data_IF_085047259688
#
_entry.id   IF_085047259688
#
_cell.length_a   1.000
_cell.length_b   1.000
_cell.length_c   1.000
_cell.angle_alpha   90.00
_cell.angle_beta   90.00
_cell.angle_gamma   90.00
#
_symmetry.space_group_name_H-M   'P 1'
#
loop_
_entity.id
_entity.type
_entity.pdbx_description
1 polymer ?
#
# COMPACT_ATOMS: atom_id res chain seq x y z
N UNK A 1 20.61 17.14 -21.05
CA UNK A 1 19.95 16.54 -20.10
C UNK A 1 19.66 15.56 -19.24
N UNK A 2 20.42 14.42 -18.38
CA UNK A 2 20.19 13.24 -18.32
C UNK A 2 19.03 13.26 -17.87
N UNK A 3 18.42 12.23 -18.93
CA UNK A 3 16.68 11.61 -18.36
C UNK A 3 16.70 10.94 -16.82
N UNK A 4 16.06 11.43 -15.91
CA UNK A 4 15.64 10.17 -14.80
C UNK A 4 15.48 9.54 -14.92
N UNK A 5 16.71 8.33 -15.23
CA UNK A 5 16.06 7.34 -15.19
C UNK A 5 15.42 6.55 -13.98
N UNK A 6 14.49 6.49 -13.73
CA UNK A 6 13.58 5.64 -12.87
C UNK A 6 12.81 4.26 -13.15
N UNK A 7 12.91 3.52 -11.89
CA UNK A 7 12.39 1.85 -12.37
C UNK A 7 11.46 1.40 -11.56
N UNK A 8 10.37 0.78 -11.58
CA UNK A 8 9.27 1.03 -10.55
C UNK A 8 8.66 -0.60 -11.50
N UNK A 9 8.91 -1.50 -10.62
CA UNK A 9 8.59 -2.90 -11.01
C UNK A 9 8.02 -3.14 -9.32
N UNK A 10 6.97 -4.78 -9.51
CA UNK A 10 6.54 -4.68 -8.13
C UNK A 10 7.78 -5.42 -6.86
N UNK A 11 9.28 -5.55 -7.27
CA UNK A 11 10.24 -6.23 -6.75
C UNK A 11 11.12 -5.05 -6.79
N UNK A 12 11.28 -3.89 -7.54
CA UNK A 12 12.40 -2.95 -7.40
C UNK A 12 11.75 -1.65 -7.43
N UNK A 13 12.00 -0.57 -6.97
CA UNK A 13 11.82 0.71 -7.08
C UNK A 13 12.84 1.88 -6.71
N UNK A 14 13.51 2.62 -7.91
CA UNK A 14 14.50 3.00 -7.84
C UNK A 14 14.34 4.56 -8.73
N UNK A 15 15.36 5.60 -8.17
CA UNK A 15 15.13 6.94 -9.06
C UNK A 15 13.73 7.75 -8.55
N UNK A 16 13.93 8.71 -9.16
CA UNK A 16 13.04 9.84 -8.97
C UNK A 16 11.75 9.33 -9.59
N UNK A 17 10.65 8.77 -9.05
CA UNK A 17 9.66 8.49 -9.86
C UNK A 17 9.10 9.72 -10.10
N UNK A 18 8.22 9.90 -11.33
CA UNK A 18 7.53 10.62 -12.35
C UNK A 18 5.80 9.79 -12.36
N UNK A 19 5.20 10.05 -11.24
CA UNK A 19 4.20 9.66 -11.71
C UNK A 19 3.17 9.85 -12.97
N UNK A 20 3.26 11.09 -13.76
CA UNK A 20 2.66 11.43 -14.49
C UNK A 20 3.17 10.82 -15.83
N UNK A 21 3.92 10.47 -15.84
CA UNK A 21 4.68 9.42 -16.68
C UNK A 21 4.30 7.86 -16.77
N UNK A 22 4.22 7.07 -15.20
CA UNK A 22 3.83 6.15 -15.01
C UNK A 22 2.44 6.31 -15.35
N UNK A 23 1.62 7.56 -15.09
CA UNK A 23 0.04 7.04 -15.76
C UNK A 23 -0.14 6.38 -17.08
N UNK A 24 0.83 7.34 -17.72
CA UNK A 24 0.74 7.20 -19.54
C UNK A 24 1.41 5.65 -19.52
N UNK A 25 2.57 5.37 -18.82
CA UNK A 25 3.49 4.03 -19.36
C UNK A 25 2.80 3.00 -18.49
N UNK A 26 2.39 2.73 -17.72
CA UNK A 26 0.80 1.70 -17.71
C UNK A 26 -0.52 1.82 -17.80
N UNK A 27 -0.62 2.94 -18.46
CA UNK A 27 -2.21 3.25 -18.94
C UNK A 27 -3.28 2.75 -18.00
N UNK A 28 -3.16 3.87 -17.17
CA UNK A 28 -4.07 4.33 -15.81
C UNK A 28 -4.53 5.05 -15.82
N UNK A 29 -5.75 5.74 -15.52
CA UNK A 29 -6.12 7.28 -15.40
C UNK A 29 -5.85 8.04 -13.94
N UNK A 30 -6.19 9.18 -14.14
CA UNK A 30 -5.97 10.12 -12.90
C UNK A 30 -7.24 10.05 -12.44
N UNK A 31 -7.74 10.56 -11.16
CA UNK A 31 -8.87 10.50 -10.19
C UNK A 31 -8.70 12.59 -11.05
N UNK A 32 -10.20 12.18 -12.16
CA UNK A 32 -10.69 13.61 -12.23
C UNK A 32 -11.76 14.21 -11.19
N UNK A 33 -11.59 15.56 -11.26
CA UNK A 33 -12.42 16.28 -10.19
C UNK A 33 -13.99 16.07 -10.14
N UNK A 34 -14.31 15.55 -11.42
CA UNK A 34 -15.86 14.97 -11.23
C UNK A 34 -16.02 13.47 -10.68
N UNK A 35 -14.91 12.90 -11.09
CA UNK A 35 -14.73 11.25 -10.30
C UNK A 35 -14.80 11.32 -8.77
N UNK A 36 -13.71 12.31 -8.38
CA UNK A 36 -13.48 12.58 -7.31
C UNK A 36 -14.56 13.23 -6.06
N UNK A 37 -15.94 13.93 -6.49
CA UNK A 37 -16.89 14.58 -6.20
C UNK A 37 -17.52 13.26 -5.73
N UNK A 38 -18.07 12.57 -6.87
CA UNK A 38 -18.81 11.99 -7.03
C UNK A 38 -18.38 10.51 -6.08
N UNK A 39 -17.23 10.04 -6.01
CA UNK A 39 -16.67 9.44 -4.78
C UNK A 39 -16.78 9.77 -3.29
N UNK A 40 -16.84 11.13 -3.42
CA UNK A 40 -16.64 11.65 -2.34
C UNK A 40 -18.22 11.95 -1.30
N UNK A 41 -19.32 11.45 -2.58
CA UNK A 41 -19.96 11.93 -2.22
C UNK A 41 -21.25 10.59 -1.80
N UNK A 42 -20.32 9.68 -1.34
CA UNK A 42 -20.67 8.41 -0.98
C UNK A 42 -19.95 8.11 0.21
N UNK A 43 -18.67 8.28 0.28
CA UNK A 43 -17.75 7.93 0.60
C UNK A 43 -17.08 8.53 2.02
N UNK A 44 -17.50 10.22 1.67
CA UNK A 44 -17.17 11.24 2.63
C UNK A 44 -15.72 11.98 1.87
N UNK A 45 -15.39 12.44 2.67
CA UNK A 45 -13.83 13.29 2.34
C UNK A 45 -13.08 12.36 2.93
N UNK A 46 -11.71 12.19 1.96
CA UNK A 46 -10.43 12.09 2.95
C UNK A 46 -9.43 12.63 2.02
N UNK A 47 -8.68 13.06 3.04
CA UNK A 47 -7.35 13.99 2.93
C UNK A 47 -6.22 13.22 1.69
N UNK A 48 -6.26 11.69 1.89
CA UNK A 48 -5.30 11.24 1.35
C UNK A 48 -5.74 11.31 -0.32
N UNK A 49 -7.24 11.31 -0.95
CA UNK A 49 -7.85 11.52 -2.26
C UNK A 49 -7.32 13.46 -2.48
N UNK A 50 -7.90 14.34 -1.72
CA UNK A 50 -7.48 15.81 -1.52
C UNK A 50 -6.32 16.54 -2.13
N UNK A 51 -5.39 15.36 -1.33
CA UNK A 51 -3.73 15.75 -1.97
C UNK A 51 -3.43 14.84 -2.74
N UNK A 52 -4.20 14.23 -3.04
CA UNK A 52 -4.02 13.41 -4.58
C UNK A 52 -2.67 11.90 -4.07
N UNK A 53 -2.50 11.62 -2.89
CA UNK A 53 -1.62 10.55 -2.32
C UNK A 53 -2.56 9.43 -3.37
N UNK A 54 -3.82 9.02 -3.06
CA UNK A 54 -4.55 8.25 -4.05
C UNK A 54 -4.77 9.00 -5.12
N UNK A 55 -4.15 9.02 -6.37
CA UNK A 55 -4.30 9.72 -7.38
C UNK A 55 -4.27 9.08 -8.94
N UNK A 56 -4.64 7.84 -8.80
CA UNK A 56 -5.04 7.09 -10.38
C UNK A 56 -6.05 5.99 -10.42
N UNK A 57 -6.66 5.74 -11.48
CA UNK A 57 -7.23 4.34 -11.35
C UNK A 57 -7.45 3.51 -12.41
N UNK A 58 -8.06 2.41 -11.77
CA UNK A 58 -8.43 1.72 -13.08
C UNK A 58 -10.08 1.10 -12.87
N UNK A 59 -10.90 1.52 -13.84
CA UNK A 59 -12.31 1.46 -13.73
C UNK A 59 -13.24 1.92 -12.28
N UNK A 60 -12.57 3.30 -11.61
CA UNK A 60 -13.28 3.62 -10.52
C UNK A 60 -15.06 3.80 -10.99
N UNK A 61 -15.04 4.56 -12.05
CA UNK A 61 -16.02 5.03 -12.94
C UNK A 61 -17.26 3.95 -12.95
N UNK A 62 -16.60 2.86 -13.43
CA UNK A 62 -17.54 1.67 -13.69
C UNK A 62 -17.95 0.88 -12.53
N UNK A 63 -16.94 0.91 -11.31
CA UNK A 63 -17.22 0.11 -9.66
C UNK A 63 -18.65 1.10 -9.41
N UNK A 64 -18.42 2.87 -9.58
CA UNK A 64 -19.17 3.43 -8.98
C UNK A 64 -20.91 3.18 -9.83
N UNK A 65 -21.03 2.99 -11.15
CA UNK A 65 -21.89 2.58 -11.63
C UNK A 65 -22.48 1.20 -11.37
N UNK A 66 -21.42 0.25 -10.74
CA UNK A 66 -22.05 -1.08 -10.06
C UNK A 66 -22.71 -0.68 -9.10
N UNK A 67 -22.35 -0.09 -8.06
CA UNK A 67 -23.12 0.28 -6.52
C UNK A 67 -23.70 1.03 -6.80
N UNK A 68 -24.13 2.11 -7.56
CA UNK A 68 -25.32 3.08 -7.72
C UNK A 68 -26.18 2.03 -8.29
N UNK A 69 -26.34 1.01 -8.74
CA UNK A 69 -27.37 -0.68 -9.04
C UNK A 69 -27.94 -0.93 -7.80
N UNK A 70 -26.86 -0.93 -6.89
CA UNK A 70 -27.29 -1.95 -6.04
C UNK A 70 -26.46 -3.21 -5.71
N UNK A 71 -25.23 -3.00 -6.65
CA UNK A 71 -24.19 -4.23 -6.48
C UNK A 71 -22.82 -3.65 -5.79
N UNK A 72 -22.80 -4.57 -4.72
CA UNK A 72 -21.70 -4.23 -3.17
C UNK A 72 -20.56 -4.77 -4.17
N UNK A 73 -19.59 -4.13 -3.85
CA UNK A 73 -18.29 -4.85 -4.39
C UNK A 73 -17.27 -4.91 -2.79
N UNK A 74 -16.30 -5.92 -3.25
CA UNK A 74 -15.24 -6.46 -1.91
C UNK A 74 -14.08 -5.42 -2.43
N UNK A 75 -13.36 -5.24 -0.92
CA UNK A 75 -12.44 -4.82 -1.40
C UNK A 75 -10.70 -6.21 -1.03
N UNK A 76 -9.85 -6.02 -1.83
CA UNK A 76 -8.85 -6.90 -1.66
C UNK A 76 -7.58 -6.14 -1.35
N UNK A 77 -6.69 -6.91 -0.59
CA UNK A 77 -5.51 -6.05 -0.29
C UNK A 77 -4.54 -7.35 0.16
N UNK A 78 -3.33 -7.09 0.20
CA UNK A 78 -2.33 -8.17 0.96
C UNK A 78 -0.90 -7.79 1.38
N UNK A 79 -0.34 -9.11 1.85
CA UNK A 79 1.20 -8.28 2.23
C UNK A 79 1.64 -9.66 2.49
N UNK A 80 3.02 -9.83 1.80
CA UNK A 80 3.69 -11.12 1.84
C UNK A 80 4.82 -10.50 3.39
N UNK A 81 4.93 -12.09 3.75
CA UNK A 81 5.39 -11.85 4.95
C UNK A 81 7.12 -11.70 4.83
N UNK A 82 7.72 -10.91 4.69
CA UNK A 82 9.20 -10.55 4.34
C UNK A 82 9.90 -9.94 5.85
N UNK A 83 8.97 -9.54 6.35
CA UNK A 83 9.58 -8.97 7.65
C UNK A 83 8.84 -7.90 8.34
N UNK A 84 8.94 -6.89 9.76
CA UNK A 84 8.37 -6.15 9.88
C UNK A 84 7.64 -5.19 9.28
N UNK A 85 6.50 -4.29 9.83
CA UNK A 85 5.83 -3.85 8.81
C UNK A 85 6.11 -2.41 8.96
N UNK A 86 6.17 -1.80 8.02
CA UNK A 86 6.72 -0.22 8.68
C UNK A 86 5.74 0.81 7.99
N UNK A 87 5.80 2.21 8.00
CA UNK A 87 4.72 3.09 7.88
C UNK A 87 4.21 3.07 6.24
N UNK A 88 5.14 3.12 5.02
CA UNK A 88 4.62 2.88 4.08
C UNK A 88 3.06 1.96 3.92
N UNK A 89 3.45 0.86 4.88
CA UNK A 89 2.31 -0.50 4.39
C UNK A 89 1.04 0.04 5.31
N UNK A 90 1.39 1.11 6.51
CA UNK A 90 0.27 1.26 6.95
C UNK A 90 -0.80 2.63 6.33
N UNK A 91 -0.12 2.95 5.24
CA UNK A 91 -0.54 4.37 4.50
C UNK A 91 -2.11 3.17 3.75
N UNK A 92 -1.55 2.69 3.03
CA UNK A 92 -2.03 2.00 2.04
C UNK A 92 -3.35 1.08 2.70
N UNK A 93 -3.26 0.66 4.03
CA UNK A 93 -4.05 -0.06 4.77
C UNK A 93 -4.92 0.70 5.06
N UNK A 94 -4.47 2.15 5.82
CA UNK A 94 -5.34 2.93 6.30
C UNK A 94 -6.05 3.73 5.29
N UNK A 95 -6.19 3.88 4.58
CA UNK A 95 -6.92 4.20 3.18
C UNK A 95 -7.71 2.96 2.82
N UNK A 96 -7.78 1.63 2.46
CA UNK A 96 -8.53 0.39 2.88
C UNK A 96 -9.31 0.37 3.63
N UNK A 97 -8.90 0.61 5.00
CA UNK A 97 -10.04 0.16 6.54
C UNK A 97 -10.85 1.56 6.01
N UNK A 98 -10.52 2.57 5.37
CA UNK A 98 -11.46 3.70 5.27
C UNK A 98 -12.56 3.35 4.30
N UNK A 99 -12.14 2.83 3.19
CA UNK A 99 -13.08 2.44 2.36
C UNK A 99 -14.20 1.43 2.97
N UNK A 100 -13.35 0.31 3.78
CA UNK A 100 -14.45 -0.59 4.79
C UNK A 100 -15.57 0.07 5.06
N UNK A 101 -15.24 1.19 5.98
CA UNK A 101 -15.95 2.17 6.55
C UNK A 101 -16.78 2.73 5.98
N UNK A 102 -16.44 3.70 4.73
CA UNK A 102 -17.05 4.27 4.09
C UNK A 102 -18.48 3.25 3.46
N UNK A 103 -18.33 2.29 2.66
CA UNK A 103 -19.07 1.56 1.54
C UNK A 103 -19.46 0.58 1.96
N UNK A 104 -18.71 0.04 3.41
CA UNK A 104 -19.44 -0.78 4.37
C UNK A 104 -19.47 -2.53 3.62
N UNK A 105 -18.32 -2.78 3.25
CA UNK A 105 -17.95 -3.86 2.28
C UNK A 105 -17.39 -4.60 2.89
N UNK A 106 -17.05 -5.90 2.55
CA UNK A 106 -16.16 -7.12 3.02
C UNK A 106 -14.78 -6.85 2.03
N UNK A 107 -13.78 -6.82 3.14
CA UNK A 107 -12.08 -6.90 2.88
C UNK A 107 -11.47 -8.52 2.80
N UNK A 108 -11.46 -9.06 2.02
CA UNK A 108 -10.27 -9.91 1.79
C UNK A 108 -8.85 -9.65 1.95
N UNK A 109 -7.96 -10.05 2.83
CA UNK A 109 -7.09 -9.57 2.91
C UNK A 109 -5.64 -11.15 2.60
N UNK A 110 -5.03 -11.15 1.84
CA UNK A 110 -3.89 -11.91 1.49
C UNK A 110 -2.57 -12.41 2.49
N UNK A 111 -2.57 -13.03 2.67
CA UNK A 111 -0.81 -13.28 3.19
C UNK A 111 -0.55 -14.42 2.56
N UNK A 112 0.46 -14.36 1.50
CA UNK A 112 1.00 -15.18 0.60
C UNK A 112 2.57 -15.70 1.27
N UNK A 113 2.25 -16.38 1.92
CA UNK A 113 3.33 -16.84 2.94
C UNK A 113 4.07 -17.59 2.36
N UNK A 114 4.38 -18.34 0.96
CA UNK A 114 5.05 -19.05 0.80
C UNK A 114 6.06 -17.64 -0.31
N UNK A 115 5.38 -16.67 -0.79
CA UNK A 115 5.87 -15.49 -2.04
C UNK A 115 7.10 -15.66 -1.64
N UNK A 116 7.89 -15.32 -0.41
CA UNK A 116 9.56 -14.53 -0.26
C UNK A 116 10.05 -15.84 -0.13
N UNK A 117 9.80 -16.88 0.46
CA UNK A 117 10.52 -18.23 0.21
C UNK A 117 10.80 -18.08 -1.19
N UNK A 118 9.51 -18.33 -2.29
CA UNK A 118 9.99 -18.78 -3.47
C UNK A 118 11.38 -17.37 -4.17
N UNK A 119 10.55 -16.53 -4.02
CA UNK A 119 11.72 -15.40 -4.80
C UNK A 119 13.14 -14.95 -3.93
N UNK A 120 13.21 -15.19 -2.47
CA UNK A 120 14.36 -14.72 -1.55
C UNK A 120 14.90 -15.99 -1.68
N UNK A 121 16.31 -16.24 -2.11
CA UNK A 121 17.11 -17.34 -1.90
C UNK A 121 17.40 -17.92 -0.62
N UNK A 122 17.65 -16.67 0.44
CA UNK A 122 17.75 -16.52 1.65
C UNK A 122 16.64 -16.76 2.82
N UNK A 123 15.40 -16.94 2.47
CA UNK A 123 14.45 -16.37 3.36
C UNK A 123 13.29 -18.18 3.64
N UNK A 124 14.01 -18.48 4.70
CA UNK A 124 13.13 -20.03 5.18
C UNK A 124 11.67 -19.57 5.36
N UNK A 125 10.94 -20.55 5.01
CA UNK A 125 9.41 -20.66 4.79
C UNK A 125 9.04 -20.46 6.53
N UNK A 126 9.78 -20.95 7.93
CA UNK A 126 9.81 -20.39 9.07
C UNK A 126 9.93 -19.52 9.60
N UNK A 127 10.54 -18.48 8.76
CA UNK A 127 10.87 -16.93 9.04
C UNK A 127 9.71 -15.94 8.38
N UNK A 128 9.16 -16.53 7.13
CA UNK A 128 7.87 -16.28 6.59
C UNK A 128 6.57 -15.94 7.82
N UNK A 129 6.60 -17.65 8.34
CA UNK A 129 5.64 -18.07 9.02
C UNK A 129 5.64 -16.93 10.85
N UNK A 130 6.95 -16.72 10.89
CA UNK A 130 7.09 -16.13 12.47
C UNK A 130 6.25 -13.98 11.60
N UNK A 131 6.64 -13.77 10.28
CA UNK A 131 6.39 -12.61 10.19
C UNK A 131 4.98 -12.76 9.68
N UNK A 132 4.36 -13.88 9.66
CA UNK A 132 2.61 -14.03 9.23
C UNK A 132 2.25 -13.31 10.63
N UNK A 133 2.74 -14.35 11.05
CA UNK A 133 1.45 -13.73 12.78
C UNK A 133 1.41 -11.74 13.29
N UNK A 134 3.44 -11.60 13.33
CA UNK A 134 3.52 -10.35 13.47
C UNK A 134 2.59 -9.10 12.66
N UNK A 135 2.68 -9.77 11.12
CA UNK A 135 1.93 -8.34 10.26
C UNK A 135 0.59 -8.48 10.37
N UNK A 136 0.02 -9.78 10.63
CA UNK A 136 -1.92 -10.14 11.49
C UNK A 136 -2.20 -9.57 12.41
N UNK A 137 -0.78 -8.85 13.44
CA UNK A 137 -1.31 -8.02 14.19
C UNK A 137 -1.53 -6.66 13.93
N UNK A 138 -0.79 -6.21 13.15
CA UNK A 138 -0.60 -4.71 12.51
C UNK A 138 -1.83 -4.43 11.61
N UNK A 139 -2.36 -5.08 11.23
CA UNK A 139 -3.42 -5.20 10.35
C UNK A 139 -4.61 -5.29 11.32
N UNK A 140 -4.97 -5.99 11.79
CA UNK A 140 -5.93 -6.17 12.87
C UNK A 140 -6.08 -4.87 13.73
N UNK A 141 -4.74 -4.21 14.29
CA UNK A 141 -4.46 -2.95 15.03
C UNK A 141 -4.93 -2.15 14.32
N UNK A 142 -5.31 -1.78 12.89
CA UNK A 142 -5.97 -0.36 12.36
C UNK A 142 -7.56 -0.40 12.61
N UNK A 143 -7.55 -1.95 13.09
CA UNK A 143 -9.31 -1.14 13.76
C UNK A 143 -10.10 -2.42 12.63
N UNK A 144 -9.90 -3.08 11.13
CA UNK A 144 -11.02 -3.40 10.53
C UNK A 144 -11.89 -4.20 10.99
N UNK A 145 -12.95 -4.81 10.46
CA UNK A 145 -13.77 -4.94 11.10
C UNK A 145 -14.11 -6.60 10.85
N UNK A 146 -13.56 -7.45 11.72
CA UNK A 146 -14.09 -8.81 12.21
C UNK A 146 -14.92 -9.37 11.34
N UNK A 147 -16.37 -8.95 11.35
CA UNK A 147 -17.03 -9.27 10.31
C UNK A 147 -17.27 -9.31 9.56
N UNK A 148 -16.23 -8.56 8.58
CA UNK A 148 -16.39 -8.36 7.28
C UNK A 148 -14.65 -7.85 7.17
N UNK A 149 -13.33 -8.51 7.53
CA UNK A 149 -12.18 -9.33 6.82
C UNK A 149 -12.42 -10.20 6.92
N UNK A 150 -11.53 -10.94 6.20
CA UNK A 150 -11.27 -12.07 5.76
C UNK A 150 -9.86 -12.55 5.49
N UNK A 151 -9.14 -12.86 6.01
CA UNK A 151 -7.66 -13.07 6.30
C UNK A 151 -7.41 -14.64 5.45
N UNK A 152 -6.49 -14.36 4.92
CA UNK A 152 -6.40 -15.79 3.45
C UNK A 152 -5.05 -15.71 3.87
N UNK A 153 -4.45 -17.20 4.44
CA UNK A 153 -3.06 -17.51 4.01
C UNK A 153 -3.12 -18.72 3.25
N UNK A 154 -2.25 -18.08 2.09
CA UNK A 154 -2.37 -18.73 0.83
C UNK A 154 -2.06 -20.76 1.20
N UNK A 155 -0.82 -21.02 1.75
CA UNK A 155 -1.02 -22.63 2.23
C UNK A 155 -2.08 -22.94 3.24
N UNK A 156 -2.67 -22.09 3.81
CA UNK A 156 -3.75 -22.82 5.20
C UNK A 156 -4.80 -22.48 4.18
N UNK A 157 -5.09 -22.12 3.43
CA UNK A 157 -6.40 -21.90 2.09
C UNK A 157 -5.73 -22.64 1.00
N UNK A 158 -5.13 -23.27 0.97
CA UNK A 158 -5.06 -24.28 -0.50
C UNK A 158 -6.17 -24.43 -1.23
N UNK A 159 -6.89 -25.52 -0.61
CA UNK A 159 -7.97 -25.97 -0.32
C UNK A 159 -9.09 -25.46 -1.61
N UNK A 160 -9.20 -23.82 -1.09
CA UNK A 160 -9.94 -22.91 -1.54
C UNK A 160 -9.13 -22.10 -3.17
N UNK A 161 -7.98 -21.95 -3.12
CA UNK A 161 -7.02 -21.45 -3.83
C UNK A 161 -6.43 -21.78 -4.76
N UNK A 162 -5.72 -23.15 -4.31
CA UNK A 162 -5.09 -23.69 -5.79
C UNK A 162 -6.29 -24.55 -6.65
N UNK A 163 -7.49 -24.66 -6.59
CA UNK A 163 -7.82 -25.32 -7.53
C UNK A 163 -8.41 -23.75 -8.82
N UNK A 164 -8.90 -22.88 -8.04
CA UNK A 164 -8.45 -21.30 -8.51
C UNK A 164 -7.37 -20.78 -9.59
N UNK A 165 -6.10 -21.08 -8.74
CA UNK A 165 -4.97 -21.01 -9.53
C UNK A 165 -4.61 -21.39 -10.71
N UNK A 166 -5.04 -23.04 -10.51
CA UNK A 166 -4.87 -23.80 -11.92
C UNK A 166 -5.99 -23.00 -13.20
N UNK A 167 -7.26 -22.77 -12.73
CA UNK A 167 -7.59 -22.08 -14.06
C UNK A 167 -7.05 -21.02 -14.72
N UNK A 168 -6.38 -20.18 -13.36
CA UNK A 168 -5.88 -19.25 -14.06
C UNK A 168 -4.70 -19.21 -14.67
N UNK A 169 -3.51 -20.02 -14.12
CA UNK A 169 -2.52 -20.82 -14.56
C UNK A 169 -2.46 -21.34 -16.38
N UNK A 170 -3.68 -22.00 -16.24
CA UNK A 170 -4.15 -22.77 -17.66
C UNK A 170 -4.27 -21.56 -18.66
N UNK A 171 -4.69 -20.47 -18.38
CA UNK A 171 -4.90 -19.14 -19.26
C UNK A 171 -3.68 -18.18 -19.30
N UNK A 172 -2.37 -18.66 -18.61
CA UNK A 172 -1.13 -17.39 -18.41
C UNK A 172 0.16 -18.16 -18.97
N UNK A 173 0.53 -18.22 -19.93
CA UNK A 173 2.08 -18.10 -20.48
C UNK A 173 3.18 -18.00 -20.13
N UNK A 174 4.26 -18.32 -19.94
CA UNK A 174 5.21 -18.33 -19.65
C UNK A 174 5.78 -16.82 -20.27
N UNK A 175 5.50 -16.69 -21.65
CA UNK A 175 5.88 -15.48 -22.12
C UNK A 175 4.98 -14.20 -21.42
N UNK A 176 4.49 -14.27 -20.99
CA UNK A 176 3.27 -13.14 -20.61
C UNK A 176 3.72 -13.04 -18.71
N UNK A 177 4.01 -13.91 -18.42
CA UNK A 177 4.62 -13.75 -17.35
C UNK A 177 6.09 -13.16 -17.19
N UNK A 178 6.92 -13.92 -18.27
CA UNK A 178 8.19 -12.67 -18.62
C UNK A 178 7.87 -11.14 -18.89
N UNK A 179 7.05 -11.13 -19.81
CA UNK A 179 7.03 -9.80 -19.79
C UNK A 179 6.15 -9.03 -19.03
N UNK A 180 5.65 -9.52 -18.09
CA UNK A 180 5.04 -8.77 -16.98
C UNK A 180 5.82 -8.36 -15.97
N UNK A 181 6.60 -9.24 -15.63
CA UNK A 181 7.11 -9.63 -14.21
C UNK A 181 8.94 -9.76 -14.23
N UNK A 182 9.41 -9.59 -15.50
CA UNK A 182 10.65 -9.95 -15.94
C UNK A 182 11.34 -11.28 -15.46
N UNK A 183 10.52 -12.57 -15.15
CA UNK A 183 10.95 -13.51 -14.62
C UNK A 183 11.74 -14.27 -16.19
N UNK A 184 12.67 -15.01 -16.24
CA UNK A 184 13.61 -15.88 -17.02
C UNK A 184 13.56 -17.01 -17.09
N UNK A 185 14.24 -17.39 -18.10
CA UNK A 185 14.56 -18.92 -18.06
C UNK A 185 15.50 -18.87 -16.27
N UNK A 186 16.15 -18.83 -15.49
CA UNK A 186 16.42 -19.32 -14.30
C UNK A 186 15.60 -19.18 -12.85
N UNK A 187 14.31 -18.29 -13.39
CA UNK A 187 13.32 -18.42 -12.44
C UNK A 187 12.90 -19.64 -12.03
N UNK A 188 12.78 -20.07 -10.57
CA UNK A 188 11.91 -21.31 -10.27
C UNK A 188 10.45 -21.72 -10.49
N UNK A 189 10.22 -22.77 -11.07
CA UNK A 189 8.44 -22.93 -11.22
C UNK A 189 7.52 -22.44 -10.59
N UNK A 190 7.96 -22.37 -8.87
CA UNK A 190 7.55 -21.62 -7.93
C UNK A 190 7.13 -20.10 -8.27
N UNK A 191 8.15 -19.52 -8.90
CA UNK A 191 8.37 -18.43 -8.54
C UNK A 191 6.95 -18.17 -9.96
N UNK A 192 7.39 -18.91 -11.14
CA UNK A 192 6.16 -18.66 -12.13
C UNK A 192 5.21 -18.64 -11.71
N UNK A 193 4.44 -20.38 -11.07
CA UNK A 193 2.93 -20.91 -10.43
C UNK A 193 2.54 -19.87 -9.65
N UNK A 194 3.05 -19.12 -8.94
CA UNK A 194 2.77 -17.89 -7.97
C UNK A 194 1.91 -16.54 -8.37
N UNK A 195 2.26 -16.37 -9.86
CA UNK A 195 1.64 -15.28 -10.51
C UNK A 195 0.10 -15.52 -10.95
N UNK A 196 -0.22 -16.94 -11.02
CA UNK A 196 -1.32 -17.46 -10.85
C UNK A 196 -1.96 -18.01 -9.49
N UNK A 197 -1.60 -17.56 -8.29
CA UNK A 197 -2.08 -17.72 -7.17
C UNK A 197 -2.38 -16.36 -6.62
N UNK A 198 -1.74 -15.09 -7.20
CA UNK A 198 -1.80 -13.67 -6.96
C UNK A 198 -3.10 -13.33 -7.36
N UNK A 199 -2.91 -13.86 -8.60
CA UNK A 199 -4.75 -13.42 -9.03
C UNK A 199 -5.73 -13.88 -8.57
N UNK A 200 -5.79 -15.08 -7.51
CA UNK A 200 -7.28 -15.44 -7.42
C UNK A 200 -7.87 -14.84 -6.30
N UNK A 201 -7.59 -14.12 -5.24
CA UNK A 201 -8.15 -13.29 -3.88
C UNK A 201 -8.99 -12.20 -5.01
N UNK A 202 -8.39 -11.90 -5.84
CA UNK A 202 -9.62 -10.40 -6.86
C UNK A 202 -10.86 -11.32 -7.42
N UNK A 203 -11.09 -12.70 -7.37
CA UNK A 203 -12.07 -12.90 -7.45
C UNK A 203 -12.73 -14.34 -6.94
N UNK A 204 -11.64 -14.99 -5.80
CA UNK A 204 -12.15 -15.98 -5.05
C UNK A 204 -13.95 -15.65 -4.35
N UNK A 205 -14.39 -14.33 -3.92
CA UNK A 205 -15.51 -14.22 -3.11
C UNK A 205 -17.09 -14.27 -4.45
N UNK A 206 -16.15 -14.04 -5.72
CA UNK A 206 -17.49 -14.85 -6.60
C UNK A 206 -17.54 -16.25 -6.45
N UNK A 207 -16.47 -16.72 -6.63
CA UNK A 207 -16.69 -18.20 -6.48
C UNK A 207 -17.12 -18.78 -5.37
N UNK A 208 -16.77 -18.57 -4.54
CA UNK A 208 -17.52 -18.67 -3.19
C UNK A 208 -18.48 -18.58 -2.98
N UNK A 209 -19.45 -17.24 -3.26
CA UNK A 209 -20.93 -17.12 -3.00
C UNK A 209 -21.96 -17.13 -4.61
N UNK A 210 -20.72 -17.68 -5.80
CA UNK A 210 -21.78 -18.41 -6.93
C UNK A 210 -22.24 -17.36 -7.46
N UNK A 211 -21.65 -15.74 -7.86
CA UNK A 211 -22.06 -14.34 -8.20
C UNK A 211 -20.84 -13.92 -8.61
N UNK A 212 -21.33 -12.80 -9.65
CA UNK A 212 -19.69 -11.94 -10.06
C UNK A 212 -20.12 -10.92 -9.15
N UNK A 213 -18.79 -10.56 -8.31
CA UNK A 213 -18.49 -9.27 -7.52
C UNK A 213 -18.00 -8.44 -7.53
N UNK A 214 -18.23 -7.42 -7.91
CA UNK A 214 -17.12 -6.31 -8.39
C UNK A 214 -15.99 -6.51 -7.19
N UNK A 215 -14.70 -6.32 -7.82
CA UNK A 215 -13.99 -6.35 -6.79
C UNK A 215 -12.81 -4.95 -6.82
N UNK A 216 -12.37 -4.18 -5.40
CA UNK A 216 -11.87 -2.92 -5.71
C UNK A 216 -10.01 -3.06 -5.05
N UNK A 217 -8.99 -2.75 -5.59
CA UNK A 217 -7.94 -3.09 -4.80
C UNK A 217 -7.60 -1.85 -4.45
N UNK A 218 -7.39 -1.41 -3.32
CA UNK A 218 -6.05 0.21 -3.01
C UNK A 218 -4.54 -0.20 -3.27
N UNK A 219 -3.56 0.03 -3.86
CA UNK A 219 -2.42 -0.46 -3.84
C UNK A 219 -1.51 0.69 -3.96
N UNK A 220 -0.12 0.51 -3.71
CA UNK A 220 0.85 1.61 -4.22
C UNK A 220 0.99 1.28 -5.93
N UNK A 221 1.48 1.52 -6.58
CA UNK A 221 1.43 1.91 -8.14
C UNK A 221 2.03 0.78 -8.53
N UNK A 222 3.60 0.04 -8.00
CA UNK A 222 4.40 -0.67 -8.44
C UNK A 222 3.97 -2.03 -8.66
N UNK A 223 2.36 -2.31 -7.74
CA UNK A 223 2.13 -3.57 -8.15
C UNK A 223 0.59 -3.62 -9.02
N UNK A 224 0.77 -2.26 -10.06
CA UNK A 224 -0.32 -2.58 -10.99
C UNK A 224 0.36 -3.76 -12.40
N UNK A 225 1.78 -4.28 -12.13
CA UNK A 225 1.70 -5.49 -13.24
C UNK A 225 1.06 -6.87 -12.70
N UNK A 226 1.18 -6.54 -11.47
CA UNK A 226 0.20 -8.18 -11.03
C UNK A 226 -1.21 -8.21 -11.20
N UNK A 227 -2.19 -6.72 -11.56
CA UNK A 227 -3.11 -6.47 -11.19
C UNK A 227 -3.44 -6.34 -12.94
N UNK A 228 -2.69 -5.84 -13.97
CA UNK A 228 -3.01 -5.89 -15.26
C UNK A 228 -2.88 -7.48 -15.56
N UNK A 229 -2.27 -8.22 -15.44
CA UNK A 229 -2.12 -9.72 -15.99
C UNK A 229 -3.84 -10.71 -15.53
N UNK A 230 -3.52 -10.12 -14.13
CA UNK A 230 -5.37 -10.42 -12.99
C UNK A 230 -5.94 -9.69 -14.12
N UNK A 231 -6.60 -8.32 -14.78
CA UNK A 231 -7.52 -7.85 -15.64
C UNK A 231 -7.82 -8.19 -16.88
N UNK A 232 -6.49 -8.89 -17.75
CA UNK A 232 -6.39 -9.52 -19.16
C UNK A 232 -7.48 -11.15 -18.69
N UNK A 233 -6.91 -11.63 -17.61
CA UNK A 233 -7.64 -12.99 -17.71
C UNK A 233 -9.04 -13.49 -17.29
N UNK A 234 -9.57 -12.54 -15.61
CA UNK A 234 -10.27 -12.97 -14.85
C UNK A 234 -12.03 -12.72 -16.16
N UNK A 235 -11.78 -11.71 -17.22
CA UNK A 235 -13.14 -11.88 -18.74
C UNK A 235 -12.87 -13.40 -18.97
N UNK A 236 -11.72 -13.70 -18.94
CA UNK A 236 -11.80 -15.51 -19.66
C UNK A 236 -11.69 -16.69 -18.79
N UNK A 237 -12.27 -16.04 -17.65
CA UNK A 237 -12.83 -16.91 -16.72
C UNK A 237 -14.43 -16.28 -16.48
N UNK A 238 -14.42 -15.69 -17.06
CA UNK A 238 -16.31 -15.44 -16.83
C UNK A 238 -16.95 -14.30 -15.44
N UNK A 239 -15.23 -13.18 -14.82
CA UNK A 239 -15.62 -12.74 -13.67
C UNK A 239 -15.12 -11.50 -14.44
N UNK A 240 -15.62 -10.37 -13.62
CA UNK A 240 -15.10 -9.16 -13.99
C UNK A 240 -13.76 -8.93 -13.56
N UNK A 241 -13.23 -7.37 -14.00
CA UNK A 241 -12.21 -7.46 -14.08
C UNK A 241 -11.99 -6.39 -12.76
N UNK A 242 -10.60 -6.56 -12.08
CA UNK A 242 -11.10 -5.58 -10.39
C UNK A 242 -10.82 -3.97 -10.57
N UNK A 243 -11.59 -3.86 -10.52
CA UNK A 243 -11.42 -1.90 -10.23
C UNK A 243 -10.21 -1.44 -9.05
N UNK A 244 -9.55 -0.72 -9.35
CA UNK A 244 -8.09 -0.44 -8.63
C UNK A 244 -7.76 1.38 -8.34
N UNK A 245 -7.48 1.81 -7.19
CA UNK A 245 -6.89 2.81 -7.41
C UNK A 245 -5.70 3.13 -6.51
N UNK A 246 -4.86 3.50 -6.79
CA UNK A 246 -3.07 3.93 -7.04
C UNK A 246 -2.61 4.69 -6.03
N UNK A 247 -1.75 4.48 -5.42
CA UNK A 247 -1.13 5.59 -4.72
C UNK A 247 0.16 5.77 -4.65
N UNK A 248 0.89 6.95 -4.70
CA UNK A 248 2.47 7.71 -4.86
C UNK A 248 3.17 6.17 -3.16
N UNK A 249 4.33 6.74 -3.26
CA UNK A 249 5.33 5.81 -2.16
C UNK A 249 5.26 6.62 -1.10
N UNK A 250 4.97 6.33 0.16
CA UNK A 250 5.46 7.35 1.06
C UNK A 250 6.87 6.95 1.07
N UNK A 251 7.92 8.31 0.91
CA UNK A 251 9.03 8.40 0.77
C UNK A 251 9.94 7.91 1.95
N UNK A 252 10.98 7.12 1.58
CA UNK A 252 12.20 6.95 2.54
C UNK A 252 12.66 8.01 3.49
N UNK A 253 13.52 7.45 4.18
CA UNK A 253 14.14 8.68 5.22
C UNK A 253 15.27 9.81 4.55
N UNK A 254 15.31 8.72 4.08
CA UNK A 254 16.98 9.57 3.25
C UNK A 254 16.45 10.42 2.04
N UNK A 255 14.95 10.88 1.66
CA UNK A 255 14.75 11.70 0.25
C UNK A 255 13.68 10.89 -0.17
N UNK A 256 13.22 11.89 -1.34
CA UNK A 256 12.20 11.83 -1.99
C UNK A 256 12.45 10.52 -3.35
N UNK A 257 13.86 9.82 -3.70
CA UNK A 257 13.92 8.80 -4.39
C UNK A 257 13.79 7.52 -3.92
N UNK A 258 13.11 6.79 -4.61
CA UNK A 258 12.55 5.27 -4.39
C UNK A 258 11.62 5.11 -3.41
N UNK A 259 11.03 3.87 -3.01
CA UNK A 259 10.20 3.45 -1.74
C UNK A 259 10.70 3.01 -0.58
N UNK A 260 10.21 3.53 0.70
CA UNK A 260 10.58 2.72 1.99
C UNK A 260 10.56 1.29 1.67
N UNK A 261 11.64 0.54 1.85
CA UNK A 261 11.69 -1.11 1.83
C UNK A 261 11.63 -1.58 3.55
N UNK A 262 11.55 -2.67 3.81
CA UNK A 262 11.44 -3.38 4.89
C UNK A 262 12.84 -4.30 5.38
N UNK A 263 13.86 -3.87 4.01
CA UNK A 263 15.11 -4.28 4.24
C UNK A 263 16.18 -2.62 5.11
N UNK A 264 16.01 -1.89 5.04
CA UNK A 264 16.13 -1.02 5.36
C UNK A 264 16.29 -0.11 6.74
N UNK A 265 17.28 -0.32 7.14
CA UNK A 265 17.78 0.04 8.75
C UNK A 265 16.77 1.19 8.91
N UNK A 266 16.78 2.52 8.24
CA UNK A 266 16.42 3.73 8.43
C UNK A 266 14.55 3.43 8.80
N UNK A 267 14.08 2.56 7.65
CA UNK A 267 12.71 2.72 7.59
C UNK A 267 11.76 2.48 9.22
N UNK A 268 10.76 3.26 9.62
CA UNK A 268 10.33 3.43 10.79
C UNK A 268 9.35 1.96 10.71
N UNK A 269 9.75 1.01 11.91
CA UNK A 269 8.86 -0.13 12.03
C UNK A 269 7.69 0.16 12.76
N UNK A 270 6.61 -0.45 12.64
CA UNK A 270 5.19 -0.43 13.68
C UNK A 270 5.32 -0.62 15.00
N UNK A 271 6.91 -1.63 15.50
CA UNK A 271 7.37 -2.05 16.49
C UNK A 271 8.10 -1.05 16.82
N UNK A 272 8.72 -0.01 16.67
CA UNK A 272 10.13 1.06 16.68
C UNK A 272 9.21 1.71 18.36
N UNK A 273 10.39 1.50 19.32
CA UNK A 273 9.74 2.46 20.19
C UNK A 273 10.24 4.39 20.39
N UNK A 274 9.81 4.82 20.98
CA UNK A 274 10.16 6.46 20.90
C UNK A 274 11.36 6.88 20.54
N UNK A 275 12.31 6.38 21.21
CA UNK A 275 13.90 6.66 21.13
C UNK A 275 14.20 6.09 19.65
N UNK A 276 13.54 5.14 19.05
CA UNK A 276 14.47 4.89 17.99
C UNK A 276 13.78 5.55 16.82
N UNK A 277 12.61 5.72 17.43
CA UNK A 277 11.83 6.67 16.12
C UNK A 277 12.62 8.19 15.95
N UNK A 278 12.69 8.90 17.32
CA UNK A 278 13.75 10.11 17.48
C UNK A 278 14.70 10.25 16.36
N UNK A 279 15.39 8.73 17.30
CA UNK A 279 16.97 8.70 16.26
C UNK A 279 16.71 8.58 14.93
N UNK A 280 15.88 7.96 14.22
CA UNK A 280 15.71 7.41 12.97
C UNK A 280 15.43 8.73 12.57
N UNK A 281 14.48 9.58 12.59
CA UNK A 281 14.26 11.10 12.08
C UNK A 281 14.90 11.74 12.50
N UNK A 282 16.05 12.41 13.23
CA UNK A 282 16.70 12.87 13.68
C UNK A 282 17.81 12.92 12.65
N UNK A 283 18.24 11.42 12.31
CA UNK A 283 19.65 11.01 11.88
C UNK A 283 19.20 11.15 10.35
N UNK A 284 18.30 10.08 9.91
CA UNK A 284 18.62 10.19 8.57
C UNK A 284 17.59 11.03 7.56
N UNK A 285 16.58 11.30 8.13
CA UNK A 285 15.08 11.98 7.58
C UNK A 285 16.05 13.15 6.62
N UNK A 286 15.58 13.56 5.64
CA UNK A 286 16.73 14.67 4.83
C UNK A 286 15.35 15.71 4.69
N UNK A 287 16.46 16.76 5.20
CA UNK A 287 15.84 17.98 4.92
C UNK A 287 15.71 18.58 4.03
N UNK A 288 14.70 19.61 3.64
CA UNK A 288 14.56 20.27 2.59
C UNK A 288 15.22 21.70 3.81
N UNK A 289 15.94 22.62 4.96
CA UNK A 289 16.43 23.32 5.46
C UNK A 289 17.63 23.60 4.44
N UNK A 290 18.21 24.44 5.40
CA UNK A 290 19.55 25.29 4.94
C UNK A 290 21.09 24.99 5.47
N UNK A 291 21.71 24.93 5.22
CA UNK A 291 23.30 24.55 5.71
C UNK A 291 22.82 25.55 7.57
N UNK A 292 23.15 26.66 7.80
CA UNK A 292 23.04 27.37 8.54
C UNK A 292 21.83 28.17 9.38
N UNK A 293 21.39 27.86 10.54
CA UNK A 293 20.06 28.38 11.14
C UNK A 293 19.75 29.87 10.53
N UNK A 294 20.93 30.97 10.67
CA UNK A 294 20.59 32.04 9.64
C UNK A 294 20.12 32.34 8.38
N UNK A 295 21.13 31.29 7.58
CA UNK A 295 20.15 31.08 5.96
C UNK A 295 19.35 30.46 6.06
N UNK A 296 18.30 29.84 7.17
CA UNK A 296 17.28 29.01 6.80
C UNK A 296 16.44 30.35 7.78
N UNK A 297 16.88 31.00 8.58
CA UNK A 297 15.88 32.01 8.79
C UNK A 297 15.64 33.08 7.58
N UNK A 298 16.54 33.34 7.11
CA UNK A 298 16.55 34.85 6.23
C UNK A 298 16.00 34.14 4.82
N UNK A 299 16.17 32.89 4.34
CA UNK A 299 15.79 32.06 2.79
C UNK A 299 14.74 31.33 2.85
N UNK A 300 14.72 30.89 4.52
CA UNK A 300 13.51 29.43 4.48
C UNK A 300 13.77 27.93 3.79
N UNK A 301 13.43 27.04 4.30
CA UNK A 301 13.43 25.60 4.19
C UNK A 301 12.29 25.37 2.04
N UNK A 302 12.87 24.10 1.71
CA UNK A 302 11.72 23.74 1.32
C UNK A 302 10.98 22.91 1.27
N UNK A 303 9.67 23.03 1.89
CA UNK A 303 8.87 21.75 2.41
C UNK A 303 8.28 20.43 1.56
N UNK A 304 8.88 20.57 0.14
CA UNK A 304 8.32 19.82 -1.01
C UNK A 304 9.10 18.71 -0.75
N UNK A 305 10.13 18.79 -0.80
CA UNK A 305 11.47 17.79 -0.53
C UNK A 305 12.11 17.25 0.63
N UNK A 306 11.08 18.23 1.96
CA UNK A 306 11.52 17.53 3.24
C UNK A 306 10.68 16.59 3.39
N UNK A 307 11.40 15.50 4.32
CA UNK A 307 10.76 14.09 4.48
C UNK A 307 9.96 14.45 5.67
N UNK A 308 10.31 15.28 6.58
CA UNK A 308 9.24 15.29 7.60
C UNK A 308 7.85 16.18 7.43
N UNK A 309 8.45 16.89 6.83
CA UNK A 309 6.74 17.16 6.28
C UNK A 309 6.29 16.46 4.91
N UNK A 310 6.46 15.70 4.59
CA UNK A 310 5.79 14.76 4.04
C UNK A 310 5.39 13.59 4.28
N UNK A 311 6.42 13.00 5.60
CA UNK A 311 5.02 12.26 6.45
C UNK A 311 3.99 13.07 6.93
N UNK A 312 4.07 14.03 7.62
CA UNK A 312 3.04 15.00 7.86
C UNK A 312 2.05 14.96 6.61
N UNK A 313 2.55 14.93 5.51
CA UNK A 313 1.19 15.37 4.40
C UNK A 313 0.86 13.88 3.83
N UNK A 314 1.43 12.96 4.00
CA UNK A 314 0.92 11.44 3.89
C UNK A 314 -0.03 10.86 4.52
N UNK A 315 0.27 10.93 6.23
CA UNK A 315 -0.16 10.46 7.14
C UNK A 315 -0.68 10.80 8.08
N UNK A 316 0.41 11.77 8.89
CA UNK A 316 0.00 12.43 10.04
C UNK A 316 -0.27 13.56 10.38
N UNK A 317 -0.61 14.48 9.19
CA UNK A 317 -1.29 16.11 9.97
C UNK A 317 -2.63 16.12 8.87
N UNK A 318 -3.84 15.55 9.21
CA UNK A 318 -5.06 15.26 8.05
C UNK A 318 -5.90 16.70 8.29
N UNK A 319 -5.15 17.35 8.54
CA UNK A 319 -6.05 18.84 9.18
C UNK A 319 -5.01 19.68 8.19
N UNK A 320 -6.06 20.05 6.68
CA UNK A 320 -5.41 20.84 5.59
C UNK A 320 -5.06 22.54 6.09
N UNK A 321 -5.56 22.85 7.17
CA UNK A 321 -5.12 24.78 7.66
C UNK A 321 -3.66 24.40 8.78
N UNK A 322 -3.71 23.47 9.63
CA UNK A 322 -2.58 22.93 10.64
C UNK A 322 -0.94 22.82 9.33
N UNK A 323 -1.53 21.90 8.39
CA UNK A 323 -0.27 21.37 7.09
C UNK A 323 0.09 22.33 6.60
N UNK A 324 -0.67 23.55 5.84
CA UNK A 324 -0.60 24.65 5.35
C UNK A 324 0.02 25.47 6.07
N UNK A 325 -0.58 25.98 7.47
CA UNK A 325 0.21 26.85 8.23
C UNK A 325 1.86 25.73 8.60
N UNK A 326 2.54 25.39 9.07
CA UNK A 326 3.73 24.15 8.70
C UNK A 326 3.99 24.26 7.73
N UNK A 327 3.75 24.17 6.55
CA UNK A 327 4.35 24.56 5.28
C UNK A 327 4.92 25.99 4.76
N UNK A 328 4.11 27.25 5.66
CA UNK A 328 3.97 28.72 5.23
C UNK A 328 5.61 28.94 6.29
N UNK A 329 5.27 28.93 7.32
CA UNK A 329 6.46 28.50 8.43
C UNK A 329 7.39 28.19 7.76
N UNK A 330 7.68 26.86 7.84
CA UNK A 330 9.09 26.31 7.37
C UNK A 330 9.71 27.15 6.04
N UNK A 331 8.76 27.32 4.73
CA UNK A 331 9.06 28.20 3.82
C UNK A 331 10.03 29.32 3.53
N UNK A 332 9.24 30.16 4.95
CA UNK A 332 9.20 31.18 5.28
C UNK A 332 10.88 31.62 6.14
N UNK A 333 11.48 30.46 6.91
CA UNK A 333 11.84 30.38 7.59
C UNK A 333 11.71 30.37 9.44
N UNK A 334 10.47 30.66 9.36
CA UNK A 334 9.86 31.27 10.58
C UNK A 334 9.80 29.61 11.45
N UNK A 335 9.81 28.52 10.93
CA UNK A 335 9.97 27.23 11.60
C UNK A 335 11.13 26.59 11.26
N UNK A 336 12.02 26.18 11.82
CA UNK A 336 13.27 25.60 11.78
C UNK A 336 13.22 23.92 11.40
N UNK A 337 14.19 23.57 10.49
CA UNK A 337 14.27 22.35 10.57
C UNK A 337 14.28 20.96 11.86
N UNK A 338 14.84 21.33 13.09
CA UNK A 338 14.97 20.73 14.17
C UNK A 338 13.04 21.05 14.94
N UNK A 339 12.55 22.17 14.46
CA UNK A 339 10.96 22.09 15.42
C UNK A 339 10.50 21.41 14.33
N UNK A 340 10.29 21.11 13.31
CA UNK A 340 9.54 20.27 12.07
C UNK A 340 10.02 18.88 12.42
N UNK A 341 11.16 18.74 12.40
CA UNK A 341 11.25 16.81 12.75
C UNK A 341 10.63 17.15 14.24
N UNK A 342 10.82 17.48 15.07
CA UNK A 342 9.94 17.46 16.41
C UNK A 342 8.56 17.24 16.45
N UNK A 343 8.06 18.13 15.71
CA UNK A 343 6.13 17.94 15.36
C UNK A 343 6.17 16.41 14.51
N UNK A 344 7.02 16.09 13.85
CA UNK A 344 6.86 14.73 12.88
C UNK A 344 7.27 13.71 13.82
N UNK A 345 8.02 13.65 14.88
CA UNK A 345 8.42 12.50 15.68
C UNK A 345 7.11 12.46 17.13
N UNK A 346 6.79 13.42 17.17
CA UNK A 346 5.59 13.70 18.24
C UNK A 346 4.03 13.29 17.91
N UNK A 347 4.22 13.14 16.15
CA UNK A 347 2.99 13.17 15.66
C UNK A 347 2.80 10.97 15.84
N UNK A 348 3.85 10.87 15.03
CA UNK A 348 4.68 9.60 14.57
C UNK A 348 4.42 8.54 15.81
N UNK A 349 5.21 9.15 17.26
CA UNK A 349 5.01 8.79 18.02
C UNK A 349 3.86 8.49 18.88
N UNK A 350 2.74 9.56 18.86
CA UNK A 350 1.60 9.13 19.16
C UNK A 350 0.80 7.80 18.47
N UNK A 351 0.76 7.38 17.56
CA UNK A 351 0.21 7.18 16.32
C UNK A 351 0.51 5.63 16.85
N UNK A 352 2.20 5.09 16.58
CA UNK A 352 2.81 4.22 17.20
C UNK A 352 2.07 3.73 18.34
N UNK A 353 2.20 4.96 19.42
CA UNK A 353 1.78 3.83 21.31
C UNK A 353 0.41 3.61 21.14
N UNK A 354 -0.32 4.20 20.38
CA UNK A 354 -1.93 3.71 20.43
C UNK A 354 -1.80 2.11 19.38
N UNK A 355 -0.98 2.60 18.45
CA UNK A 355 -1.04 1.40 17.20
C UNK A 355 -0.73 0.07 18.11
N UNK A 356 0.69 -0.07 18.75
CA UNK A 356 1.64 -0.65 19.57
C UNK A 356 0.21 -1.23 20.70
N UNK A 357 -0.42 -0.43 21.27
CA UNK A 357 -1.70 -0.82 22.50
C UNK A 357 -2.22 -1.84 21.52
N UNK A 358 -3.26 -1.68 20.44
CA UNK A 358 -3.78 -2.28 20.06
C UNK A 358 -3.29 -3.68 19.31
N UNK A 359 -1.73 -3.66 18.69
CA UNK A 359 -1.42 -4.77 18.92
C UNK A 359 -1.44 -5.74 19.46
N UNK A 360 -1.29 -5.49 21.01
CA UNK A 360 -1.22 -6.56 21.86
C UNK A 360 -3.03 -6.80 22.08
N UNK A 361 -4.14 -5.91 22.22
CA UNK A 361 -5.07 -6.54 22.11
C UNK A 361 -5.63 -7.14 20.91
N UNK A 362 -4.39 -7.87 19.96
CA UNK A 362 -4.86 -8.26 18.94
C UNK A 362 -4.52 -9.41 18.34
N UNK A 363 -4.00 -9.88 19.66
CA UNK A 363 -3.16 -11.02 20.22
C UNK A 363 -4.37 -12.35 20.29
N UNK A 364 -5.37 -11.91 20.82
CA UNK A 364 -6.33 -12.56 20.96
C UNK A 364 -7.44 -13.13 20.04
N UNK A 365 -7.07 -11.68 18.94
CA UNK A 365 -8.28 -11.55 17.82
C UNK A 365 -8.02 -12.41 16.48
N UNK A 366 -7.20 -12.81 16.67
CA UNK A 366 -6.49 -13.08 15.01
C UNK A 366 -7.42 -14.20 14.41
N UNK A 367 -8.09 -15.10 15.18
CA UNK A 367 -8.64 -16.64 14.68
C UNK A 367 -10.39 -15.96 14.31
N UNK A 368 -10.40 -14.65 14.76
CA UNK A 368 -11.70 -14.18 14.57
C UNK A 368 -11.65 -13.18 13.20
N UNK A 369 -10.71 -13.32 12.61
CA UNK A 369 -10.11 -12.77 11.12
C UNK A 369 -10.35 -13.89 10.12
N UNK A 370 -9.54 -14.74 10.38
CA UNK A 370 -9.20 -15.88 9.67
C UNK A 370 -10.15 -16.45 9.21
N UNK A 371 -9.92 -16.88 7.80
CA UNK A 371 -11.52 -17.11 6.71
C UNK A 371 -11.81 -18.43 7.27
N UNK A 372 -12.85 -18.74 7.67
CA UNK A 372 -13.96 -20.30 7.64
C UNK A 372 -14.55 -20.59 6.77
N UNK A 373 -14.33 -21.63 6.12
CA UNK A 373 -15.89 -22.37 5.30
C UNK A 373 -16.82 -22.37 5.84
#
# INVERSE_FOLDING_TARGET
MAEDNFNVTPWDVSGNVDYSRLVKEFGIEEISEDLLKRFEKISGKNFMLDRKIFFAHRDLKWLLDEYDKGNKFFLYTGRSPSGPCHLGHLMAWQFTKWLQDAFDVDLWFQFPDEEKFLFKKDQTFEESQKYLHENMLDVIALGFNPKKTHFIVDTKHADILYPEACKVAKKITFSMVRSSFGLDDSSNIGQIFYTSMQAVPAFLPSVLKGKKIPCLIAHAVDQDPHFRLTRDILPKLGHHKPASIQCSFLPPLTGSSGKMSSSEVEAIYTTDTHKEVEHKIKKYAFSGGRDTLEEHRRHGGNPDIDVSFQYLRYMFEPDDHKLRKIYKDYKSGVMTSGELKQITIDKINAFLKEHQKKREAAKSKIESFMYKK
#
